data_IF_162340352973
#
_entry.id   IF_162340352973
#
_cell.length_a   1.000
_cell.length_b   1.000
_cell.length_c   1.000
_cell.angle_alpha   90.00
_cell.angle_beta   90.00
_cell.angle_gamma   90.00
#
_symmetry.space_group_name_H-M   'P 1'
#
loop_
_entity.id
_entity.type
_entity.pdbx_description
1 polymer ?
#
# COMPACT_ATOMS: atom_id res chain seq x y z
N UNK A 1 24.80 -4.90 -7.06
CA UNK A 1 24.37 -4.11 -8.13
C UNK A 1 23.13 -4.32 -8.48
N UNK A 2 22.36 -5.89 -8.51
CA UNK A 2 21.14 -5.80 -9.30
C UNK A 2 19.98 -5.39 -8.07
N UNK A 3 19.68 -5.40 -7.13
CA UNK A 3 18.91 -4.73 -5.78
C UNK A 3 19.33 -3.03 -6.14
N UNK A 4 20.58 -2.37 -6.09
CA UNK A 4 20.30 -1.28 -6.48
C UNK A 4 19.93 -0.56 -7.57
N UNK A 5 19.88 -1.18 -8.40
CA UNK A 5 19.01 -1.00 -9.88
C UNK A 5 18.03 -1.16 -10.04
N UNK A 6 17.41 -2.34 -9.69
CA UNK A 6 16.29 -2.11 -9.02
C UNK A 6 15.65 -1.34 -8.10
N UNK A 7 15.92 -1.08 -7.45
CA UNK A 7 15.08 0.20 -6.72
C UNK A 7 15.73 1.36 -6.84
N UNK A 8 16.22 1.67 -8.08
CA UNK A 8 16.32 3.03 -8.39
C UNK A 8 14.76 3.40 -9.44
N UNK A 9 14.68 1.89 -10.21
CA UNK A 9 13.56 2.21 -11.25
C UNK A 9 12.46 2.22 -10.72
N UNK A 10 12.48 1.27 -9.04
CA UNK A 10 11.16 1.38 -8.19
C UNK A 10 10.96 2.43 -7.56
N UNK A 11 11.77 2.91 -7.64
CA UNK A 11 11.79 4.55 -6.75
C UNK A 11 11.51 5.95 -7.55
N UNK A 12 11.78 5.73 -9.29
CA UNK A 12 11.44 6.35 -10.15
C UNK A 12 10.01 6.32 -10.43
N UNK A 13 9.54 5.05 -10.26
CA UNK A 13 8.01 4.67 -10.23
C UNK A 13 7.37 4.78 -9.16
N UNK A 14 7.73 4.76 -7.93
CA UNK A 14 6.99 5.05 -6.94
C UNK A 14 6.47 6.85 -6.60
N UNK A 15 8.00 7.48 -6.64
CA UNK A 15 7.27 8.67 -6.90
C UNK A 15 6.38 9.32 -7.91
N UNK A 16 6.67 8.56 -9.36
CA UNK A 16 6.42 9.63 -10.17
C UNK A 16 4.15 9.33 -10.07
N UNK A 17 4.35 7.74 -10.29
CA UNK A 17 2.98 7.05 -9.76
C UNK A 17 2.41 7.79 -8.70
N UNK A 18 2.77 7.45 -7.29
CA UNK A 18 2.28 8.12 -6.12
C UNK A 18 1.17 9.81 -6.02
N UNK A 19 2.70 10.71 -7.12
CA UNK A 19 2.48 11.80 -7.67
C UNK A 19 1.00 12.05 -8.18
N UNK A 20 1.30 11.36 -9.25
CA UNK A 20 0.13 11.55 -9.99
C UNK A 20 -1.31 10.88 -9.71
N UNK A 21 -1.18 9.99 -8.36
CA UNK A 21 -2.46 9.75 -7.66
C UNK A 21 -2.81 10.99 -6.61
N UNK A 22 -2.07 11.60 -6.10
CA UNK A 22 -2.19 12.63 -5.21
C UNK A 22 -2.62 13.95 -5.85
N UNK A 23 -2.39 13.92 -7.40
CA UNK A 23 -3.09 15.52 -7.86
C UNK A 23 -4.77 14.61 -8.86
N UNK A 24 -4.55 13.48 -8.94
CA UNK A 24 -5.94 12.26 -9.34
C UNK A 24 -6.81 12.77 -7.93
N UNK A 25 -6.38 12.56 -6.64
CA UNK A 25 -7.25 12.71 -5.78
C UNK A 25 -7.20 13.92 -4.97
N UNK A 26 -6.43 15.25 -5.63
CA UNK A 26 -6.85 16.10 -5.19
C UNK A 26 -8.19 17.10 -5.71
N UNK A 27 -8.30 16.74 -7.37
CA UNK A 27 -9.53 17.25 -7.41
C UNK A 27 -10.58 16.65 -7.15
N UNK A 28 -11.83 16.97 -7.50
CA UNK A 28 -13.05 16.23 -7.00
C UNK A 28 -13.57 15.33 -7.35
N UNK A 29 -13.66 14.08 -6.57
CA UNK A 29 -13.88 12.49 -6.80
C UNK A 29 -15.02 11.93 -5.84
N UNK A 30 -15.13 11.05 -6.43
CA UNK A 30 -17.01 10.53 -5.86
C UNK A 30 -17.13 9.81 -4.94
N UNK A 31 -15.34 9.59 -4.27
CA UNK A 31 -15.14 8.57 -3.59
C UNK A 31 -15.69 9.13 -2.00
N UNK A 32 -15.90 8.38 -1.24
CA UNK A 32 -16.30 8.54 0.00
C UNK A 32 -15.51 9.19 0.62
N UNK A 33 -15.25 10.62 1.52
CA UNK A 33 -13.71 11.21 2.20
C UNK A 33 -13.46 10.21 2.91
N UNK A 34 -13.83 9.36 3.87
CA UNK A 34 -12.79 8.73 4.60
C UNK A 34 -12.20 7.65 3.92
N UNK A 35 -12.53 7.39 2.78
CA UNK A 35 -11.45 6.16 2.29
C UNK A 35 -10.41 7.30 1.11
N UNK A 36 -11.32 8.82 1.00
CA UNK A 36 -10.27 9.52 -0.32
C UNK A 36 -8.92 9.58 0.77
N UNK A 37 -9.22 9.84 2.04
CA UNK A 37 -7.78 10.53 3.25
C UNK A 37 -7.09 9.06 3.40
N UNK A 38 -7.75 7.86 3.27
CA UNK A 38 -6.80 7.15 3.47
C UNK A 38 -5.75 6.43 1.95
N UNK A 39 -6.97 6.68 0.83
CA UNK A 39 -5.69 6.37 -0.33
C UNK A 39 -4.62 7.47 -0.15
N UNK A 40 -4.87 9.13 0.08
CA UNK A 40 -3.71 10.11 -0.10
C UNK A 40 -2.91 9.76 1.46
N UNK A 41 -3.06 9.43 1.93
CA UNK A 41 -2.10 8.48 3.11
C UNK A 41 -1.17 7.75 2.93
N UNK A 42 -1.60 6.58 2.13
CA UNK A 42 -1.48 5.22 1.50
C UNK A 42 0.19 6.29 0.20
N UNK A 43 -0.62 7.10 -0.56
CA UNK A 43 0.07 7.86 -1.84
C UNK A 43 0.93 8.79 -1.43
N UNK A 44 0.76 9.64 -0.34
CA UNK A 44 1.99 10.18 0.43
C UNK A 44 3.29 9.48 0.90
N UNK A 45 2.63 8.45 1.66
CA UNK A 45 3.69 7.46 2.29
C UNK A 45 4.42 6.49 1.24
N UNK A 46 3.70 6.28 0.16
CA UNK A 46 4.64 5.40 -0.83
C UNK A 46 5.60 6.52 -1.67
N UNK A 47 4.88 7.80 -2.01
CA UNK A 47 5.71 8.78 -2.55
C UNK A 47 7.18 9.55 -1.66
N UNK A 48 6.79 9.14 -0.55
CA UNK A 48 8.17 9.53 0.34
C UNK A 48 8.95 8.00 0.24
N UNK A 49 8.61 6.75 0.13
CA UNK A 49 9.34 5.84 -0.09
C UNK A 49 10.01 5.93 -1.25
N UNK A 50 9.85 6.45 -2.45
CA UNK A 50 10.14 6.64 -3.78
C UNK A 50 11.31 7.62 -3.17
N UNK A 51 11.02 9.11 -2.54
CA UNK A 51 11.81 10.18 -2.29
C UNK A 51 13.09 9.73 -1.44
N UNK A 52 12.45 9.06 -0.23
CA UNK A 52 13.59 8.72 0.99
C UNK A 52 14.30 7.53 0.89
N UNK A 53 13.45 6.69 1.34
CA UNK A 53 13.73 5.27 1.28
C UNK A 53 14.66 4.59 0.43
N UNK A 54 13.86 4.16 -1.07
CA UNK A 54 14.63 3.72 -1.83
C UNK A 54 16.46 4.72 -2.55
N UNK A 55 15.95 5.80 -2.35
CA UNK A 55 17.62 6.73 -3.02
C UNK A 55 18.30 6.74 -1.48
N UNK A 56 18.24 6.01 -0.45
CA UNK A 56 19.16 6.19 1.09
C UNK A 56 19.41 4.58 0.70
N UNK A 57 18.57 3.39 0.34
CA UNK A 57 19.09 2.43 0.28
C UNK A 57 19.39 2.43 -1.24
N UNK A 58 19.77 2.97 -1.81
CA UNK A 58 20.80 3.12 -3.11
C UNK A 58 22.30 3.86 -3.01
N UNK A 59 21.71 4.81 -2.02
CA UNK A 59 23.48 5.49 -1.80
C UNK A 59 24.29 5.17 -0.39
N UNK A 60 23.36 3.59 0.35
CA UNK A 60 24.19 2.56 0.99
C UNK A 60 24.78 1.53 0.06
N UNK A 61 23.92 1.08 -0.95
CA UNK A 61 25.02 0.18 -1.67
C UNK A 61 26.07 0.44 -2.54
N UNK A 62 25.79 1.61 -3.38
CA UNK A 62 27.21 2.60 -3.93
C UNK A 62 27.65 3.32 -3.02
N UNK A 63 27.68 3.16 -1.28
CA UNK A 63 28.83 3.65 -0.56
C UNK A 63 30.15 2.43 -0.30
N UNK A 64 28.54 1.52 0.10
CA UNK A 64 29.52 0.07 0.03
C UNK A 64 30.20 -0.69 -0.59
N UNK A 65 30.23 -0.05 -2.19
CA UNK A 65 31.03 -0.43 -3.73
C UNK A 65 32.05 0.76 -3.04
N UNK A 66 32.14 2.10 -2.96
CA UNK A 66 33.14 2.50 -2.88
C UNK A 66 33.63 2.88 -1.86
N UNK A 67 34.11 1.46 -0.63
CA UNK A 67 33.96 1.54 0.68
C UNK A 67 34.49 2.95 1.61
N UNK A 68 33.13 3.99 1.43
CA UNK A 68 32.98 4.90 1.78
C UNK A 68 32.60 4.84 3.15
N UNK A 69 32.94 4.67 3.94
CA UNK A 69 32.26 3.92 5.15
C UNK A 69 31.29 5.22 6.13
N UNK A 70 31.87 6.49 6.21
CA UNK A 70 30.84 7.44 6.81
C UNK A 70 30.06 7.78 6.11
N UNK A 71 29.72 7.73 4.87
CA UNK A 71 28.30 8.04 4.13
C UNK A 71 27.40 6.90 4.04
N UNK A 72 28.15 5.36 4.09
CA UNK A 72 27.91 3.62 4.02
C UNK A 72 27.04 3.89 5.65
N UNK A 73 27.25 4.47 7.07
CA UNK A 73 26.79 4.37 7.99
C UNK A 73 25.84 5.44 7.92
N UNK A 74 25.85 6.64 7.98
CA UNK A 74 24.58 7.27 7.69
C UNK A 74 23.43 7.03 6.79
N UNK A 75 23.95 6.79 5.72
CA UNK A 75 22.85 5.90 4.63
C UNK A 75 22.32 4.62 5.18
N UNK A 76 22.71 3.55 5.55
CA UNK A 76 22.31 2.78 6.41
C UNK A 76 21.08 3.25 7.06
N UNK A 77 21.16 4.37 8.71
CA UNK A 77 20.57 4.30 9.44
C UNK A 77 19.39 5.31 8.91
N UNK A 78 19.23 6.28 8.02
CA UNK A 78 18.65 6.92 7.33
C UNK A 78 17.46 5.82 6.65
N UNK A 79 18.15 4.68 5.47
CA UNK A 79 17.68 3.82 4.80
C UNK A 79 16.36 2.82 5.98
N UNK A 80 17.08 2.84 6.72
CA UNK A 80 16.70 1.64 7.83
C UNK A 80 15.22 2.21 8.62
N UNK A 81 15.29 3.86 9.43
CA UNK A 81 14.42 3.91 9.46
C UNK A 81 13.59 4.52 8.79
N UNK A 82 13.59 5.14 7.65
CA UNK A 82 12.77 5.57 7.14
C UNK A 82 12.18 4.27 6.33
N UNK A 83 12.52 3.25 5.60
CA UNK A 83 12.12 2.23 5.71
C UNK A 83 10.84 1.67 6.90
N UNK A 84 11.61 1.37 7.94
CA UNK A 84 10.44 0.98 8.65
C UNK A 84 9.46 1.89 9.20
N UNK A 85 9.36 2.68 9.47
CA UNK A 85 8.29 3.91 9.41
C UNK A 85 7.80 3.97 8.41
N UNK A 86 8.07 4.05 6.97
CA UNK A 86 6.75 3.90 5.72
C UNK A 86 6.49 2.80 5.43
N UNK A 87 7.06 1.70 5.57
CA UNK A 87 6.68 0.15 5.38
C UNK A 87 5.21 0.02 6.39
N UNK A 88 5.82 0.69 7.64
CA UNK A 88 4.46 0.53 8.30
C UNK A 88 3.23 0.99 8.29
N UNK A 89 3.75 2.40 8.20
CA UNK A 89 2.60 3.27 7.55
C UNK A 89 1.48 2.57 6.67
N UNK A 90 2.47 2.39 5.79
CA UNK A 90 1.86 1.84 4.19
C UNK A 90 0.72 0.42 4.66
N UNK A 91 1.49 -0.74 5.49
CA UNK A 91 0.95 -1.63 5.90
C UNK A 91 -0.56 -1.57 7.07
N UNK A 92 -0.06 -0.97 7.85
CA UNK A 92 -1.16 -0.54 8.67
C UNK A 92 -2.26 0.30 7.98
N UNK A 93 -2.27 1.02 6.82
CA UNK A 93 -3.54 2.18 5.95
C UNK A 93 -3.91 0.85 5.10
N UNK A 94 -2.95 0.11 4.62
CA UNK A 94 -3.60 -1.10 3.67
C UNK A 94 -4.55 -1.95 4.58
N UNK A 95 -3.98 -2.26 5.88
CA UNK A 95 -5.38 -3.14 6.23
C UNK A 95 -6.42 -2.58 7.17
N UNK A 96 -6.33 -1.09 7.09
CA UNK A 96 -7.09 -0.39 7.49
C UNK A 96 -8.74 -0.10 6.02
N UNK A 97 -7.96 0.16 5.12
CA UNK A 97 -8.69 0.05 4.02
C UNK A 97 -9.06 -1.38 3.74
N UNK A 98 -8.74 -2.13 3.79
CA UNK A 98 -8.91 -3.95 4.19
C UNK A 98 -10.07 -3.70 5.74
N UNK A 99 -10.20 -3.59 6.59
CA UNK A 99 -11.67 -3.76 7.12
C UNK A 99 -12.48 -2.08 6.85
N UNK A 100 -12.23 -1.41 6.49
CA UNK A 100 -13.06 -0.06 5.75
C UNK A 100 -13.78 -1.21 4.84
N UNK A 101 -13.69 -2.02 4.00
CA UNK A 101 -14.33 -2.40 2.66
C UNK A 101 -14.93 -3.30 3.65
N UNK A 102 -14.48 -4.54 4.79
CA UNK A 102 -15.62 -4.82 4.98
C UNK A 102 -16.89 -4.11 6.17
N UNK A 103 -16.36 -3.01 6.22
CA UNK A 103 -17.61 -2.04 7.23
C UNK A 103 -18.34 -1.67 6.35
N UNK A 104 -17.84 -0.99 5.05
CA UNK A 104 -18.56 -0.77 4.21
C UNK A 104 -20.02 -1.77 3.65
N UNK A 105 -19.59 -3.53 3.58
CA UNK A 105 -20.48 -4.55 3.26
C UNK A 105 -21.29 -4.64 4.34
N UNK A 106 -20.40 -5.00 5.81
CA UNK A 106 -21.77 -5.15 6.83
C UNK A 106 -22.46 -4.26 7.42
N UNK A 107 -22.13 -3.04 7.20
CA UNK A 107 -23.11 -1.94 7.58
C UNK A 107 -24.23 -1.13 6.80
N UNK A 108 -23.39 -1.49 5.51
CA UNK A 108 -24.74 -0.75 4.26
C UNK A 108 -24.89 0.54 4.37
N UNK A 109 -26.18 0.60 4.45
CA UNK A 109 -26.99 2.05 4.90
C UNK A 109 -26.15 2.93 6.55
N UNK A 110 -25.50 2.05 7.24
CA UNK A 110 -24.88 2.53 8.28
C UNK A 110 -23.51 3.18 8.44
N UNK A 111 -22.95 2.93 7.17
CA UNK A 111 -21.59 2.98 6.82
C UNK A 111 -21.16 4.95 7.49
N UNK A 112 -21.79 5.29 6.35
CA UNK A 112 -21.48 6.77 6.55
C UNK A 112 -21.80 6.92 7.92
N UNK A 113 -22.54 6.97 8.96
CA UNK A 113 -22.54 7.16 10.53
C UNK A 113 -21.67 6.52 11.44
N UNK A 114 -21.31 5.40 11.22
CA UNK A 114 -20.16 4.29 11.83
C UNK A 114 -18.69 5.48 11.24
N UNK A 115 -18.78 5.43 10.16
CA UNK A 115 -17.12 5.48 9.56
C UNK A 115 -16.97 7.17 8.78
N UNK A 116 -16.28 7.94 9.42
CA UNK A 116 -16.81 9.47 9.46
C UNK A 116 -15.34 9.80 9.36
N UNK A 117 -14.96 11.16 8.57
CA UNK A 117 -13.74 11.47 8.38
C UNK A 117 -13.07 12.07 9.30
N UNK A 118 -13.41 12.46 10.71
CA UNK A 118 -12.85 12.59 11.67
C UNK A 118 -12.54 11.60 12.80
N UNK A 119 -13.24 10.48 12.66
CA UNK A 119 -12.32 9.10 13.23
C UNK A 119 -11.40 8.56 12.17
N UNK A 120 -11.28 8.28 11.35
CA UNK A 120 -10.45 8.00 9.79
C UNK A 120 -8.69 9.32 9.75
N UNK A 121 -9.42 10.72 10.18
CA UNK A 121 -7.96 11.29 10.44
C UNK A 121 -7.73 10.93 12.12
N UNK A 122 -8.35 10.66 12.92
CA UNK A 122 -7.79 10.19 13.97
C UNK A 122 -6.46 8.88 13.76
N UNK A 123 -7.52 7.91 13.07
CA UNK A 123 -6.71 6.52 13.13
C UNK A 123 -5.30 6.65 12.23
N UNK A 124 -5.62 7.64 11.21
CA UNK A 124 -4.23 8.07 10.25
C UNK A 124 -3.46 8.86 11.80
N UNK A 125 -3.40 9.74 12.12
CA UNK A 125 -2.64 10.38 13.42
C UNK A 125 -1.61 8.96 14.18
N UNK A 126 -2.79 8.32 14.51
CA UNK A 126 -2.02 7.01 15.14
C UNK A 126 -1.03 5.98 14.66
N UNK A 127 -1.82 6.06 13.40
CA UNK A 127 -0.51 5.32 12.77
C UNK A 127 0.72 5.61 12.40
N UNK A 128 0.66 7.34 12.31
CA UNK A 128 1.65 7.89 12.16
C UNK A 128 2.56 7.96 13.43
N UNK A 129 1.69 8.10 14.11
CA UNK A 129 2.31 8.37 15.80
C UNK A 129 3.12 6.82 16.29
N UNK A 130 2.12 5.79 16.14
CA UNK A 130 2.52 4.26 16.33
C UNK A 130 3.87 4.21 15.80
N UNK A 131 3.81 4.09 13.95
CA UNK A 131 4.77 3.76 13.08
C UNK A 131 6.18 4.80 12.97
N UNK A 132 6.44 6.12 13.95
CA UNK A 132 7.29 6.91 14.24
C UNK A 132 8.27 6.15 15.46
N UNK A 133 6.99 6.05 16.46
CA UNK A 133 7.61 5.11 17.56
C UNK A 133 8.45 3.87 17.63
N UNK A 134 7.72 3.38 16.57
CA UNK A 134 8.34 2.11 16.31
C UNK A 134 9.71 2.07 15.63
N UNK A 135 9.80 2.51 14.70
CA UNK A 135 10.84 3.60 13.84
C UNK A 135 12.08 3.79 14.57
N UNK A 136 11.84 4.60 15.86
CA UNK A 136 12.52 5.16 16.52
C UNK A 136 13.39 3.85 17.81
N UNK A 137 12.49 3.41 18.31
CA UNK A 137 12.51 2.15 18.74
C UNK A 137 13.69 0.98 17.77
N UNK A 138 13.33 1.05 16.78
CA UNK A 138 14.29 0.33 16.13
C UNK A 138 16.46 0.87 15.99
N UNK A 139 16.08 1.88 16.43
CA UNK A 139 17.40 2.79 16.22
C UNK A 139 18.23 2.63 17.32
N UNK A 140 17.31 2.28 18.68
CA UNK A 140 17.31 1.94 20.17
C UNK A 140 17.91 0.49 20.27
N UNK A 141 16.77 -0.70 19.74
CA UNK A 141 17.18 -1.93 19.59
C UNK A 141 16.67 -2.60 18.43
N UNK A 142 17.40 -2.68 17.78
CA UNK A 142 16.79 -3.37 16.54
C UNK A 142 16.58 -4.94 16.63
N UNK A 143 16.70 -5.97 17.51
CA UNK A 143 16.15 -7.42 18.25
C UNK A 143 14.64 -6.87 18.48
N UNK A 144 14.40 -6.21 19.64
CA UNK A 144 13.02 -5.92 19.76
C UNK A 144 12.13 -5.67 19.08
N UNK A 145 12.93 -4.45 17.97
CA UNK A 145 11.95 -3.78 17.11
C UNK A 145 11.59 -5.01 15.70
N UNK A 146 12.44 -5.71 15.58
CA UNK A 146 12.15 -7.22 14.39
C UNK A 146 11.15 -7.76 15.13
N UNK A 147 11.11 -8.77 16.47
CA UNK A 147 9.92 -9.40 16.70
C UNK A 147 8.36 -8.60 17.04
N UNK A 148 8.61 -7.12 17.04
CA UNK A 148 7.44 -6.26 17.38
C UNK A 148 7.38 -6.05 15.52
N UNK A 149 7.80 -5.86 14.64
CA UNK A 149 7.54 -5.58 13.12
C UNK A 149 7.06 -6.71 12.51
N UNK A 150 7.56 -8.34 13.07
CA UNK A 150 6.84 -9.63 13.12
C UNK A 150 5.46 -9.86 13.46
N UNK A 151 5.50 -9.14 14.51
CA UNK A 151 3.60 -9.85 15.08
C UNK A 151 3.36 -8.93 14.78
N UNK A 152 3.34 -7.35 14.16
CA UNK A 152 2.68 -6.36 13.55
C UNK A 152 2.66 -6.72 12.23
N UNK A 153 3.49 -7.50 11.68
CA UNK A 153 3.25 -7.63 10.20
C UNK A 153 1.83 -8.83 10.28
N UNK A 154 2.51 -10.06 10.62
CA UNK A 154 1.54 -11.44 11.12
C UNK A 154 0.13 -10.72 11.22
N UNK A 155 -0.28 -9.71 12.49
CA UNK A 155 -1.60 -9.45 12.78
C UNK A 155 -2.30 -8.43 11.43
N UNK A 156 -1.53 -7.65 10.66
CA UNK A 156 -2.08 -6.81 9.63
C UNK A 156 -2.34 -8.42 8.46
N UNK A 157 -1.51 -8.83 8.45
CA UNK A 157 -1.99 -10.33 7.00
C UNK A 157 -2.82 -11.20 7.74
N UNK A 158 -3.11 -11.18 8.91
CA UNK A 158 -4.21 -12.12 9.59
C UNK A 158 -5.61 -11.19 9.60
N UNK A 159 -5.50 -9.67 10.11
CA UNK A 159 -6.88 -9.33 10.18
C UNK A 159 -7.06 -8.96 8.77
N UNK A 160 -6.12 -9.08 7.48
CA UNK A 160 -6.53 -8.40 5.77
C UNK A 160 -7.20 -9.34 5.79
N UNK A 161 -6.93 -11.00 5.82
CA UNK A 161 -7.33 -12.26 5.66
C UNK A 161 -8.46 -12.64 5.81
N UNK A 162 -8.97 -12.64 7.54
CA UNK A 162 -10.25 -12.73 8.05
C UNK A 162 -11.42 -11.88 7.43
N UNK A 163 -10.72 -10.37 7.17
CA UNK A 163 -11.62 -9.24 6.49
C UNK A 163 -11.67 -9.70 5.11
N UNK A 164 -11.07 -10.15 4.77
CA UNK A 164 -11.42 -11.10 2.60
C UNK A 164 -12.07 -12.50 3.19
N UNK A 165 -11.82 -13.22 3.82
CA UNK A 165 -13.08 -14.65 4.23
C UNK A 165 -14.21 -14.06 4.84
N UNK A 166 -14.12 -12.78 5.69
CA UNK A 166 -16.11 -12.72 5.69
C UNK A 166 -16.58 -12.15 4.64
N UNK A 167 -15.62 -10.84 3.93
CA UNK A 167 -15.87 -10.44 2.58
C UNK A 167 -16.67 -11.39 2.08
N UNK A 168 -16.27 -12.61 1.66
CA UNK A 168 -16.59 -13.29 0.91
C UNK A 168 -17.80 -14.22 1.35
N UNK A 169 -17.73 -14.61 2.31
CA UNK A 169 -18.91 -15.68 3.32
C UNK A 169 -20.36 -14.87 3.09
N UNK A 170 -20.25 -13.31 3.55
CA UNK A 170 -21.43 -12.66 3.44
C UNK A 170 -21.78 -12.44 2.02
N UNK A 171 -20.80 -12.46 1.25
CA UNK A 171 -21.28 -11.94 -0.09
C UNK A 171 -22.16 -13.41 -1.15
N UNK A 172 -21.27 -14.15 -0.18
CA UNK A 172 -22.06 -15.68 -0.92
C UNK A 172 -23.63 -16.16 -0.25
N UNK A 173 -23.06 -15.31 1.37
CA UNK A 173 -24.56 -16.28 1.93
C UNK A 173 -25.68 -15.17 1.15
N UNK A 174 -25.56 -13.73 1.41
CA UNK A 174 -26.39 -13.13 0.49
C UNK A 174 -26.64 -13.36 -1.05
N UNK A 175 -25.96 -13.51 -1.81
CA UNK A 175 -26.31 -14.81 -3.22
C UNK A 175 -27.34 -15.68 -2.86
N UNK A 176 -26.60 -16.60 -2.57
CA UNK A 176 -27.53 -17.96 -1.74
C UNK A 176 -29.20 -17.46 -1.43
N UNK A 177 -29.26 -16.49 -0.82
CA UNK A 177 -30.27 -16.19 -0.18
C UNK A 177 -31.22 -15.25 -1.11
N UNK A 178 -30.55 -14.02 -1.99
CA UNK A 178 -31.05 -14.02 -2.95
C UNK A 178 -31.20 -14.75 -4.16
N UNK A 179 -30.94 -15.47 -4.57
CA UNK A 179 -31.50 -16.79 -6.04
C UNK A 179 -33.05 -17.56 -5.31
N UNK A 180 -32.67 -17.79 -4.08
CA UNK A 180 -33.97 -18.72 -3.25
C UNK A 180 -35.08 -18.09 -3.26
N UNK A 181 -35.43 -16.93 -2.89
CA UNK A 181 -36.38 -15.60 -2.60
C UNK A 181 -36.65 -15.16 -4.37
N UNK A 182 -35.47 -14.72 -4.95
CA UNK A 182 -36.01 -14.26 -6.33
C UNK A 182 -35.43 -15.09 -7.65
N UNK A 183 -35.82 -15.95 -7.71
CA UNK A 183 -34.99 -16.61 -8.90
C UNK A 183 -34.73 -15.93 -10.38
N UNK A 184 -33.60 -16.05 -11.25
CA UNK A 184 -33.06 -15.03 -11.74
C UNK A 184 -34.25 -15.83 -13.01
N UNK A 185 -34.71 -14.61 -13.93
CA UNK A 185 -35.53 -14.68 -15.42
C UNK A 185 -34.35 -14.84 -16.31
N UNK A 186 -34.81 -15.64 -17.39
CA UNK A 186 -33.89 -15.37 -18.75
C UNK A 186 -34.03 -14.05 -19.52
N UNK A 187 -33.11 -13.94 -19.40
CA UNK A 187 -32.64 -12.12 -20.12
C UNK A 187 -32.57 -10.80 -19.36
N UNK A 188 -32.63 -11.10 -17.95
CA UNK A 188 -32.73 -10.03 -17.39
C UNK A 188 -31.24 -9.78 -16.95
N UNK A 189 -30.86 -7.92 -16.71
CA UNK A 189 -29.82 -8.33 -16.21
C UNK A 189 -28.68 -8.38 -15.12
N UNK A 190 -27.69 -8.40 -15.08
CA UNK A 190 -26.84 -9.31 -13.73
C UNK A 190 -27.33 -8.35 -12.27
N UNK A 191 -28.07 -9.26 -11.97
CA UNK A 191 -28.54 -8.75 -10.21
C UNK A 191 -27.46 -7.65 -9.63
N UNK A 192 -27.99 -6.31 -9.34
CA UNK A 192 -27.03 -5.37 -8.54
C UNK A 192 -26.83 -5.42 -7.49
N UNK A 193 -26.74 -6.66 -6.71
CA UNK A 193 -26.13 -6.90 -5.71
C UNK A 193 -24.67 -7.51 -6.05
N UNK A 194 -24.73 -8.82 -7.16
CA UNK A 194 -23.89 -9.17 -7.98
C UNK A 194 -22.90 -7.95 -8.48
N UNK A 195 -23.33 -6.80 -8.74
CA UNK A 195 -22.16 -5.94 -9.97
C UNK A 195 -21.80 -4.99 -8.39
N UNK A 196 -22.32 -5.18 -7.37
CA UNK A 196 -21.61 -4.89 -5.93
C UNK A 196 -20.64 -5.79 -5.10
N UNK A 197 -20.82 -7.01 -4.74
CA UNK A 197 -19.86 -8.19 -4.82
C UNK A 197 -18.54 -8.16 -5.94
N UNK A 198 -19.28 -8.20 -7.24
CA UNK A 198 -17.79 -7.85 -8.05
C UNK A 198 -16.47 -7.04 -7.74
N UNK A 199 -17.45 -5.65 -7.49
CA UNK A 199 -16.46 -4.31 -7.46
C UNK A 199 -16.02 -4.84 -5.76
N UNK A 200 -16.54 -5.16 -4.74
CA UNK A 200 -16.21 -5.41 -3.46
C UNK A 200 -14.86 -6.19 -3.23
N UNK A 201 -15.17 -7.20 -3.44
CA UNK A 201 -14.54 -8.38 -4.03
C UNK A 201 -13.31 -8.56 -4.38
N UNK A 202 -13.42 -7.62 -5.74
CA UNK A 202 -12.12 -7.05 -6.71
C UNK A 202 -11.25 -5.93 -6.12
N UNK A 203 -12.43 -4.94 -5.39
CA UNK A 203 -11.39 -3.72 -4.47
C UNK A 203 -10.63 -4.40 -3.32
N UNK A 204 -11.31 -5.96 -2.73
CA UNK A 204 -10.31 -6.11 -1.18
C UNK A 204 -9.29 -7.36 -2.12
N UNK A 205 -9.51 -8.02 -3.07
CA UNK A 205 -8.48 -9.17 -3.39
C UNK A 205 -7.18 -8.13 -3.92
N UNK A 206 -6.70 -7.41 -4.12
CA UNK A 206 -5.71 -6.50 -4.76
C UNK A 206 -4.99 -6.17 -3.07
N UNK A 207 -5.35 -5.86 -2.44
CA UNK A 207 -4.88 -5.08 -0.82
C UNK A 207 -4.36 -6.32 -0.79
N UNK A 208 -5.09 -7.84 -0.57
CA UNK A 208 -4.87 -8.84 0.19
C UNK A 208 -3.40 -9.63 -0.56
N UNK A 209 -3.51 -9.66 -2.42
CA UNK A 209 -2.00 -10.02 -3.05
C UNK A 209 -0.92 -8.85 -2.68
N UNK A 210 -1.21 -7.81 -2.68
CA UNK A 210 -0.37 -7.18 -2.40
C UNK A 210 0.25 -6.82 -0.91
N UNK A 211 -0.10 -7.69 0.24
CA UNK A 211 0.45 -7.94 1.10
C UNK A 211 0.96 -9.42 1.21
N UNK A 212 0.11 -10.39 0.65
CA UNK A 212 0.43 -11.50 0.56
C UNK A 212 2.08 -11.42 -0.11
N UNK A 213 2.24 -10.61 -1.07
CA UNK A 213 3.28 -11.30 -2.19
C UNK A 213 4.39 -10.28 -1.66
N UNK A 214 4.29 -9.04 -0.87
CA UNK A 214 5.32 -7.66 -0.40
C UNK A 214 6.01 -8.23 0.89
N UNK A 215 4.55 -8.48 1.10
CA UNK A 215 5.22 -8.49 3.17
C UNK A 215 4.67 -9.74 3.97
N UNK A 216 4.59 -10.90 3.19
CA UNK A 216 4.61 -12.24 3.71
C UNK A 216 6.36 -12.67 3.41
N UNK A 217 6.80 -12.39 2.66
CA UNK A 217 7.88 -12.83 2.49
C UNK A 217 9.17 -12.60 3.37
N UNK A 218 8.76 -10.96 3.26
CA UNK A 218 9.48 -10.27 4.79
C UNK A 218 9.57 -10.55 6.20
N UNK A 219 8.27 -11.01 6.16
CA UNK A 219 7.71 -11.84 7.77
C UNK A 219 8.37 -12.59 8.03
N UNK A 220 8.98 -13.67 7.11
CA UNK A 220 9.32 -15.22 7.15
C UNK A 220 10.72 -14.98 7.37
N UNK A 221 11.46 -13.67 6.46
CA UNK A 221 12.80 -13.55 6.37
C UNK A 221 13.34 -13.43 7.72
N UNK A 222 12.32 -12.17 8.12
CA UNK A 222 12.30 -11.51 9.46
C UNK A 222 12.20 -12.61 10.81
N UNK A 223 10.97 -13.86 10.79
CA UNK A 223 11.08 -14.26 11.63
C UNK A 223 12.01 -15.32 11.78
N UNK A 224 12.62 -16.09 11.02
CA UNK A 224 13.95 -16.80 11.14
C UNK A 224 14.99 -16.58 10.97
N UNK A 225 15.26 -15.78 10.75
CA UNK A 225 16.92 -14.69 10.96
C UNK A 225 17.08 -13.88 11.77
N UNK A 226 16.02 -13.17 12.84
CA UNK A 226 16.07 -12.23 13.82
C UNK A 226 16.50 -13.35 15.11
N UNK A 227 17.38 -14.24 15.27
CA UNK A 227 17.00 -14.75 16.54
C UNK A 227 18.27 -15.31 16.49
N UNK A 228 19.19 -15.09 14.80
CA UNK A 228 20.62 -15.44 14.80
C UNK A 228 21.38 -14.66 15.03
N UNK A 229 22.30 -14.89 15.53
CA UNK A 229 23.47 -13.60 16.54
C UNK A 229 24.32 -12.86 14.71
N UNK A 230 24.71 -14.35 13.70
CA UNK A 230 24.95 -13.35 12.44
C UNK A 230 24.69 -13.89 11.26
N UNK A 231 24.35 -13.03 10.10
CA UNK A 231 24.01 -13.59 9.17
C UNK A 231 24.57 -13.77 8.13
N UNK A 232 24.51 -15.26 7.62
CA UNK A 232 25.27 -15.44 6.10
C UNK A 232 25.32 -14.34 4.80
N UNK A 233 26.08 -14.37 4.14
CA UNK A 233 26.25 -13.68 2.41
C UNK A 233 24.43 -13.61 2.49
N UNK A 234 24.05 -14.74 2.10
CA UNK A 234 23.10 -15.65 1.43
C UNK A 234 21.84 -14.85 2.26
N UNK A 235 22.12 -15.25 3.53
CA UNK A 235 20.99 -14.47 4.55
C UNK A 235 20.25 -13.27 4.07
N UNK A 236 21.62 -12.51 4.50
CA UNK A 236 21.63 -10.98 4.02
C UNK A 236 21.08 -10.85 2.93
N UNK A 237 21.39 -10.99 1.92
CA UNK A 237 20.55 -10.71 0.44
C UNK A 237 19.63 -11.30 0.36
N UNK A 238 18.91 -12.37 0.53
CA UNK A 238 17.62 -12.91 1.13
C UNK A 238 17.00 -11.64 2.07
N UNK A 239 17.17 -11.16 3.06
CA UNK A 239 16.67 -10.32 3.33
C UNK A 239 16.50 -9.26 2.83
N UNK A 240 17.35 -8.49 2.52
CA UNK A 240 17.60 -7.37 1.39
C UNK A 240 16.20 -7.56 0.09
N UNK A 241 16.63 -8.72 -0.39
CA UNK A 241 15.99 -9.05 -1.50
C UNK A 241 14.10 -8.62 -0.86
N UNK A 242 14.02 -9.00 -0.18
CA UNK A 242 12.48 -9.40 1.11
C UNK A 242 12.16 -7.50 1.00
N UNK A 243 12.52 -6.68 1.72
CA UNK A 243 13.33 -5.49 1.39
C UNK A 243 12.84 -4.87 0.60
N UNK A 244 13.40 -5.19 -0.61
CA UNK A 244 12.65 -4.53 -2.11
C UNK A 244 11.59 -5.23 -2.59
N UNK A 245 10.76 -5.94 -2.27
CA UNK A 245 9.68 -6.72 -2.32
C UNK A 245 8.79 -5.81 -1.43
N UNK A 246 8.74 -5.13 -0.53
CA UNK A 246 8.30 -4.22 0.22
C UNK A 246 8.05 -2.83 -0.46
N UNK A 247 9.06 -2.51 -0.85
CA UNK A 247 9.11 -1.08 -1.90
C UNK A 247 8.71 -1.65 -3.05
N UNK A 248 8.19 -2.83 -3.79
CA UNK A 248 7.54 -3.05 -4.63
C UNK A 248 5.97 -2.42 -4.97
N UNK A 249 5.76 -2.64 -3.44
CA UNK A 249 4.45 -2.38 -3.04
C UNK A 249 3.99 -0.69 -3.13
N UNK A 250 5.15 -0.42 -3.05
CA UNK A 250 4.43 1.07 -3.01
C UNK A 250 4.98 1.73 -4.40
N UNK A 251 5.25 0.91 -5.53
CA UNK A 251 5.38 1.08 -6.92
C UNK A 251 4.23 0.81 -7.41
N UNK A 252 3.55 -0.23 -7.13
CA UNK A 252 2.27 -1.24 -7.65
C UNK A 252 0.94 -0.63 -7.65
N UNK A 253 1.17 0.48 -5.94
CA UNK A 253 -0.14 0.90 -5.80
C UNK A 253 -0.97 1.44 -6.75
N UNK A 254 -0.28 2.61 -7.72
CA UNK A 254 -0.38 3.65 -8.71
C UNK A 254 -1.61 3.18 -9.56
N UNK A 255 -0.65 2.23 -10.46
CA UNK A 255 -1.28 1.33 -11.79
C UNK A 255 -2.62 0.28 -10.50
N UNK A 256 -2.58 0.10 -10.01
CA UNK A 256 -3.28 -0.72 -8.93
C UNK A 256 -4.94 0.26 -8.77
N UNK A 257 -4.63 1.53 -8.68
CA UNK A 257 -5.52 2.97 -8.27
C UNK A 257 -5.94 3.31 -9.44
N UNK A 258 -5.04 3.31 -10.92
CA UNK A 258 -5.63 3.70 -11.72
C UNK A 258 -6.32 2.14 -12.59
N UNK A 259 -6.21 0.90 -12.17
CA UNK A 259 -6.83 0.04 -12.77
C UNK A 259 -8.55 0.12 -11.89
N UNK A 260 -8.57 0.29 -10.53
CA UNK A 260 -9.75 0.09 -9.89
C UNK A 260 -10.98 1.32 -9.79
N UNK A 261 -10.30 2.61 -9.75
CA UNK A 261 -11.16 3.60 -9.49
C UNK A 261 -10.92 4.30 -11.32
N UNK A 262 -12.05 4.49 -11.88
CA UNK A 262 -12.18 5.02 -13.26
C UNK A 262 -12.04 6.52 -13.15
N UNK A 263 -12.25 6.94 -12.41
CA UNK A 263 -12.64 8.70 -11.98
C UNK A 263 -10.90 9.21 -11.55
N UNK A 264 -9.93 8.25 -10.96
CA UNK A 264 -8.48 8.34 -10.45
C UNK A 264 -8.01 8.33 -12.02
N UNK A 265 -8.13 7.26 -13.23
CA UNK A 265 -7.61 6.93 -14.08
C UNK A 265 -8.00 7.59 -15.68
N UNK A 266 -9.05 8.48 -15.10
CA UNK A 266 -9.10 9.89 -15.86
C UNK A 266 -8.94 10.67 -15.74
N UNK A 267 -8.60 11.39 -14.45
CA UNK A 267 -8.10 11.81 -14.25
C UNK A 267 -6.47 11.96 -14.12
N UNK A 268 -5.27 10.96 -13.87
CA UNK A 268 -4.28 10.59 -14.42
C UNK A 268 -4.50 10.49 -15.60
N UNK A 269 -4.98 10.03 -16.67
CA UNK A 269 -4.93 9.90 -18.11
C UNK A 269 -4.97 11.72 -18.76
N UNK A 270 -5.78 12.82 -17.86
CA UNK A 270 -5.90 13.92 -18.12
C UNK A 270 -4.47 14.76 -17.78
N UNK A 271 -4.02 14.63 -16.83
CA UNK A 271 -2.61 14.74 -16.50
C UNK A 271 -1.65 14.57 -17.60
N UNK A 272 -1.57 13.26 -18.07
CA UNK A 272 -0.39 13.03 -18.59
C UNK A 272 -0.59 13.73 -19.73
N UNK A 273 -1.97 13.64 -20.63
CA UNK A 273 -1.89 14.25 -21.74
C UNK A 273 -1.88 15.68 -22.19
N UNK A 274 -2.23 16.32 -20.51
CA UNK A 274 -1.64 18.09 -21.02
C UNK A 274 -0.36 18.34 -20.38
N UNK A 275 0.48 16.87 -19.85
CA UNK A 275 1.74 17.34 -19.45
C UNK A 275 2.65 17.56 -21.01
N UNK A 276 1.97 16.00 -21.58
CA UNK A 276 2.72 15.48 -23.11
C UNK A 276 2.21 16.77 -24.14
N UNK A 277 1.14 17.61 -23.86
CA UNK A 277 0.57 18.94 -24.80
C UNK A 277 1.67 19.92 -24.42
N UNK A 278 1.99 19.68 -23.33
CA UNK A 278 3.21 21.43 -22.93
C UNK A 278 4.71 20.80 -23.29
N UNK A 279 4.83 19.41 -23.22
CA UNK A 279 5.84 19.05 -23.41
C UNK A 279 6.16 19.28 -25.27
N UNK A 280 5.60 18.72 -25.63
CA UNK A 280 5.35 19.02 -27.33
C UNK A 280 5.17 20.44 -28.16
N UNK A 281 5.03 21.33 -26.92
CA UNK A 281 4.34 22.90 -27.82
C UNK A 281 3.29 22.73 -28.64
N UNK A 282 2.29 21.59 -28.02
CA UNK A 282 1.00 21.58 -28.58
C UNK A 282 0.02 22.46 -27.63
N UNK A 283 -0.46 24.32 -27.69
CA UNK A 283 -1.41 24.83 -27.41
C UNK A 283 -2.70 23.98 -28.04
N UNK A 284 -3.19 23.56 -27.16
CA UNK A 284 -5.02 22.68 -27.43
C UNK A 284 -5.61 23.80 -27.40
N UNK A 285 -5.60 24.69 -28.29
CA UNK A 285 -6.53 26.16 -28.50
C UNK A 285 -7.70 25.42 -28.84
N UNK A 286 -8.45 24.96 -27.27
CA UNK A 286 -10.03 24.70 -27.47
C UNK A 286 -10.72 26.13 -27.77
N UNK A 287 -11.29 26.14 -28.18
CA UNK A 287 -12.45 26.63 -28.84
C UNK A 287 -13.50 25.62 -28.74
#
# INVERSE_FOLDING_TARGET
MIIATTNIFLSFLAFLGNTLILVALSKESSLHPPAKLLYRCLAITDLCVGLISEPSSVVYWLSLVREDWKLCHHALKMSFLSYYILSLVSLLTMTAISVDRLLALLLGQRFGHAVTLKRTCVIVVIIWAFSITAGISHVINYRVAGWCSYGVVSLCIITATLSYIKIFCALRQNHVRGQVFFPPQPGEPVPLNMIRYRKAVNSALWVQLALIVCYLPYSIATGLFQSQNELSSLEFVVLESTVTLVYLNSSLNPFLYCWKIAEVRKEVKGAISKALSTLLGYSIQNN
#
